data_IF_587955226758
#
_entry.id   IF_587955226758
#
_cell.length_a   1.000
_cell.length_b   1.000
_cell.length_c   1.000
_cell.angle_alpha   90.00
_cell.angle_beta   90.00
_cell.angle_gamma   90.00
#
_symmetry.space_group_name_H-M   'P 1'
#
loop_
_entity.id
_entity.type
_entity.pdbx_description
1 polymer ?
#
# COMPACT_ATOMS: atom_id res chain seq x y z
N UNK A 1 31.00 -0.83 -17.08
CA UNK A 1 30.79 0.33 -16.83
C UNK A 1 29.99 1.12 -18.33
N UNK A 2 29.17 2.02 -18.43
CA UNK A 2 28.69 2.16 -19.71
C UNK A 2 28.64 3.27 -19.97
N UNK A 3 29.40 4.13 -20.89
CA UNK A 3 29.41 5.20 -21.06
C UNK A 3 27.77 6.37 -20.99
N UNK A 4 27.32 5.58 -21.58
CA UNK A 4 25.92 5.93 -22.20
C UNK A 4 24.98 6.34 -20.68
N UNK A 5 24.91 5.26 -20.22
CA UNK A 5 24.00 5.98 -18.86
C UNK A 5 24.72 6.82 -17.50
N UNK A 6 26.10 7.06 -17.87
CA UNK A 6 26.77 8.38 -17.23
C UNK A 6 26.20 9.47 -17.31
N UNK A 7 25.81 9.90 -19.17
CA UNK A 7 25.05 11.05 -19.72
C UNK A 7 23.74 11.33 -19.43
N UNK A 8 23.30 10.09 -19.52
CA UNK A 8 21.57 10.23 -18.68
C UNK A 8 21.64 10.77 -17.12
N UNK A 9 21.97 10.46 -16.25
CA UNK A 9 22.44 10.81 -15.13
C UNK A 9 23.32 12.27 -14.74
N UNK A 10 23.94 12.70 -16.03
CA UNK A 10 24.53 14.26 -16.14
C UNK A 10 23.05 15.28 -16.88
N UNK A 11 22.69 14.81 -17.60
CA UNK A 11 21.38 15.34 -17.84
C UNK A 11 20.63 15.40 -17.04
N UNK A 12 19.91 14.85 -16.28
CA UNK A 12 19.13 14.82 -15.27
C UNK A 12 19.51 15.89 -13.99
N UNK A 13 20.47 15.73 -13.80
CA UNK A 13 21.32 16.27 -12.45
C UNK A 13 21.42 18.02 -13.03
N UNK A 14 21.93 18.19 -14.33
CA UNK A 14 22.29 19.53 -15.41
C UNK A 14 20.68 20.36 -15.35
N UNK A 15 19.87 19.55 -16.04
CA UNK A 15 18.28 20.25 -16.00
C UNK A 15 17.83 20.56 -14.71
N UNK A 16 18.47 20.27 -13.42
CA UNK A 16 17.90 20.52 -12.08
C UNK A 16 18.78 21.99 -11.68
N UNK A 17 20.37 21.78 -12.57
CA UNK A 17 20.84 23.29 -11.82
C UNK A 17 21.43 24.44 -12.67
N UNK A 18 20.22 24.41 -13.97
CA UNK A 18 19.96 25.57 -14.69
C UNK A 18 18.94 26.42 -14.65
N UNK A 19 18.15 25.91 -13.16
CA UNK A 19 16.92 27.03 -12.70
C UNK A 19 17.87 27.99 -11.26
N UNK A 20 19.33 27.74 -11.41
CA UNK A 20 20.22 28.82 -10.36
C UNK A 20 20.45 29.90 -10.86
N UNK A 21 19.70 30.77 -11.78
CA UNK A 21 20.14 32.31 -12.47
C UNK A 21 18.65 33.15 -11.86
N UNK A 22 18.18 33.42 -10.59
CA UNK A 22 17.42 34.01 -10.53
C UNK A 22 16.67 34.21 -8.93
N UNK A 23 17.38 33.35 -7.62
CA UNK A 23 16.74 33.56 -6.58
C UNK A 23 17.47 34.28 -5.81
N UNK A 24 16.71 35.78 -6.50
CA UNK A 24 16.40 37.53 -5.42
C UNK A 24 15.88 36.66 -4.52
N UNK A 25 16.52 36.51 -3.46
CA UNK A 25 15.10 36.76 -1.62
C UNK A 25 15.01 37.90 -2.24
N UNK A 26 13.77 37.36 -1.69
CA UNK A 26 12.88 38.52 -2.29
C UNK A 26 12.30 38.93 -0.26
N UNK A 27 13.03 39.51 -0.07
CA UNK A 27 12.69 40.03 1.34
C UNK A 27 11.46 41.45 0.80
N UNK A 28 10.30 40.59 1.65
CA UNK A 28 9.31 41.33 1.22
C UNK A 28 8.26 40.70 1.46
N UNK A 29 6.86 41.16 2.59
CA UNK A 29 6.08 41.16 3.09
C UNK A 29 5.86 39.77 4.25
N UNK A 30 6.00 39.53 4.97
CA UNK A 30 5.81 38.29 6.21
C UNK A 30 4.26 37.93 5.95
N UNK A 31 3.93 37.37 5.24
CA UNK A 31 2.67 36.46 5.18
C UNK A 31 2.87 35.57 6.09
N UNK A 32 2.01 35.83 7.32
CA UNK A 32 2.75 34.82 8.47
C UNK A 32 2.47 33.25 7.99
N UNK A 33 3.54 32.04 8.18
CA UNK A 33 3.19 30.90 8.28
C UNK A 33 1.82 30.63 8.87
N UNK A 34 0.78 29.66 8.31
CA UNK A 34 -0.40 29.12 9.05
C UNK A 34 -0.03 28.01 9.46
N UNK A 35 0.05 27.53 11.11
CA UNK A 35 0.03 25.93 11.22
C UNK A 35 -1.07 25.48 11.71
N UNK A 36 -1.83 24.73 11.52
CA UNK A 36 -2.72 23.47 12.25
C UNK A 36 -2.09 22.40 12.14
N UNK A 37 -2.68 21.81 13.76
CA UNK A 37 -2.84 20.63 14.18
C UNK A 37 -3.81 19.80 14.09
N UNK A 38 -4.08 18.51 14.01
CA UNK A 38 -4.96 17.66 14.13
C UNK A 38 -4.34 16.98 14.23
N UNK A 39 -5.25 15.29 14.48
CA UNK A 39 -5.46 14.29 15.01
C UNK A 39 -6.34 13.66 14.80
N UNK A 40 -6.53 12.27 15.91
CA UNK A 40 -7.37 11.85 16.96
C UNK A 40 -6.74 10.48 18.10
N UNK A 41 -7.28 10.78 18.93
CA UNK A 41 -6.66 9.43 19.74
C UNK A 41 -7.85 8.35 19.46
N UNK A 42 -7.67 7.13 19.37
CA UNK A 42 -8.33 5.76 19.37
C UNK A 42 -7.96 4.34 20.20
N UNK A 43 -9.04 4.03 20.35
CA UNK A 43 -9.01 2.77 21.21
C UNK A 43 -9.42 1.63 20.77
N UNK A 44 -9.31 0.70 20.28
CA UNK A 44 -9.57 -0.86 19.33
C UNK A 44 -9.46 -1.62 20.01
N UNK A 45 -10.82 -2.67 20.43
CA UNK A 45 -10.84 -4.10 20.28
C UNK A 45 -11.12 -5.18 19.85
N UNK A 46 -10.99 -6.02 19.66
CA UNK A 46 -11.22 -7.07 18.68
C UNK A 46 -10.69 -8.09 19.45
N UNK A 47 -12.06 -8.75 18.45
CA UNK A 47 -11.60 -10.33 18.95
C UNK A 47 -11.65 -11.50 17.39
N UNK A 48 -11.37 -12.21 17.21
CA UNK A 48 -11.37 -13.49 15.99
C UNK A 48 -11.33 -15.03 16.24
N UNK A 49 -12.11 -15.44 15.88
CA UNK A 49 -12.52 -16.93 15.77
C UNK A 49 -11.40 -17.58 15.68
N UNK A 50 -10.31 -17.19 15.33
CA UNK A 50 -9.23 -18.20 14.94
C UNK A 50 -7.85 -17.21 14.64
N UNK A 51 -6.79 -18.67 14.71
CA UNK A 51 -5.25 -17.41 14.15
C UNK A 51 -5.46 -16.84 12.75
N UNK A 52 -4.51 -15.88 12.85
CA UNK A 52 -4.74 -15.05 11.82
C UNK A 52 -2.72 -14.61 10.84
N UNK A 53 -3.23 -14.43 10.25
CA UNK A 53 -1.87 -14.20 9.41
C UNK A 53 -2.04 -12.63 9.80
N UNK A 54 -0.80 -12.20 10.22
CA UNK A 54 -0.87 -10.18 10.69
C UNK A 54 0.28 -9.80 10.63
N UNK A 55 0.33 -8.09 11.21
CA UNK A 55 1.14 -7.69 11.66
C UNK A 55 0.84 -6.67 13.17
N UNK A 56 1.66 -5.86 13.79
CA UNK A 56 1.55 -5.16 14.84
C UNK A 56 0.22 -5.85 15.67
N UNK A 57 0.78 -6.94 16.14
CA UNK A 57 -0.11 -7.09 17.60
C UNK A 57 -1.47 -7.61 17.18
N UNK A 58 -1.53 -8.24 15.93
CA UNK A 58 -3.23 -8.74 15.29
C UNK A 58 -4.20 -7.12 14.51
N UNK A 59 -3.35 -6.34 15.10
CA UNK A 59 -3.84 -5.24 14.29
C UNK A 59 -4.22 -4.94 13.20
N UNK A 60 -3.38 -5.49 11.97
CA UNK A 60 -3.32 -5.85 10.79
C UNK A 60 -3.46 -7.17 10.46
N UNK A 61 -5.00 -7.76 10.15
CA UNK A 61 -5.17 -9.09 9.23
C UNK A 61 -5.15 -8.78 8.06
N UNK A 62 -4.56 -10.03 7.37
CA UNK A 62 -4.62 -10.37 5.85
C UNK A 62 -5.74 -11.28 5.89
N UNK A 63 -4.98 -12.51 6.27
CA UNK A 63 -5.86 -13.89 5.82
C UNK A 63 -5.57 -14.79 7.26
N UNK A 64 -6.93 -16.08 7.39
CA UNK A 64 -6.52 -16.68 8.42
C UNK A 64 -5.56 -17.18 8.38
N UNK A 65 -4.90 -18.06 9.16
CA UNK A 65 -3.77 -19.07 9.20
C UNK A 65 -4.68 -20.73 9.00
N UNK A 66 -4.07 -21.05 8.00
CA UNK A 66 -4.20 -22.39 7.32
C UNK A 66 -4.18 -23.47 8.77
N UNK A 67 -5.14 -24.62 8.80
CA UNK A 67 -5.22 -25.44 9.85
C UNK A 67 -3.64 -25.90 10.11
N UNK A 68 -3.17 -26.11 11.28
CA UNK A 68 -2.31 -26.95 11.97
C UNK A 68 -2.87 -28.14 12.48
N UNK A 69 -2.83 -29.18 12.50
CA UNK A 69 -3.17 -30.54 13.07
C UNK A 69 -1.93 -30.71 14.49
N UNK A 70 -2.57 -30.89 15.65
CA UNK A 70 -2.14 -31.91 16.60
C UNK A 70 -2.05 -33.03 16.69
N UNK A 71 -1.29 -33.60 17.16
CA UNK A 71 -1.05 -35.39 17.43
C UNK A 71 -2.70 -36.19 17.69
N UNK A 72 -3.58 -35.37 17.78
CA UNK A 72 -5.21 -36.35 17.89
C UNK A 72 -6.15 -35.51 16.80
N UNK A 73 -5.43 -34.85 15.96
CA UNK A 73 -6.02 -34.36 14.56
C UNK A 73 -6.68 -32.96 15.33
N UNK A 74 -6.89 -32.39 16.25
CA UNK A 74 -7.16 -30.90 16.35
C UNK A 74 -6.44 -30.10 16.05
N UNK A 75 -7.37 -28.83 15.30
CA UNK A 75 -6.68 -27.93 14.76
C UNK A 75 -6.24 -26.71 15.62
N UNK A 76 -4.73 -26.48 16.02
CA UNK A 76 -4.50 -25.97 17.06
C UNK A 76 -4.68 -24.16 16.24
N UNK A 77 -4.89 -24.23 15.17
CA UNK A 77 -5.16 -22.22 14.56
C UNK A 77 -6.18 -22.19 14.62
N UNK A 78 -7.19 -22.85 15.07
CA UNK A 78 -8.77 -23.17 16.12
C UNK A 78 -9.24 -21.92 16.80
N UNK A 79 -7.79 -21.75 17.47
CA UNK A 79 -7.81 -20.78 18.77
C UNK A 79 -8.29 -19.49 18.42
N UNK A 80 -9.19 -19.20 19.64
CA UNK A 80 -9.58 -17.76 19.08
C UNK A 80 -8.55 -16.83 20.00
N UNK A 81 -8.71 -15.53 19.45
CA UNK A 81 -8.00 -14.34 19.83
C UNK A 81 -8.57 -13.13 20.39
N UNK A 82 -8.21 -12.45 21.50
CA UNK A 82 -8.86 -11.04 21.75
C UNK A 82 -7.66 -10.45 22.26
N UNK A 83 -7.57 -8.98 21.63
CA UNK A 83 -6.58 -8.16 21.76
C UNK A 83 -6.99 -6.46 21.71
N UNK A 84 -6.63 -5.30 22.13
CA UNK A 84 -6.59 -4.39 22.21
C UNK A 84 -5.83 -3.45 22.17
N UNK A 85 -5.97 -1.81 21.21
CA UNK A 85 -5.05 -1.06 20.89
C UNK A 85 -5.38 0.21 20.81
N UNK A 86 -4.31 1.29 21.20
CA UNK A 86 -4.34 2.53 21.11
C UNK A 86 -3.49 3.16 20.23
N UNK A 87 -2.26 1.95 19.79
CA UNK A 87 -1.38 2.38 18.88
C UNK A 87 -1.86 3.61 17.73
N UNK A 88 -3.03 3.35 17.21
CA UNK A 88 -3.39 3.76 15.74
C UNK A 88 -3.53 5.62 15.93
N UNK A 89 -4.07 6.23 16.99
CA UNK A 89 -3.92 7.25 17.56
C UNK A 89 -2.89 8.22 16.39
N UNK A 90 -2.99 9.37 16.64
CA UNK A 90 -2.47 9.98 15.58
C UNK A 90 -2.66 11.62 15.59
N UNK A 91 -1.31 12.08 14.86
CA UNK A 91 -1.26 13.30 15.10
C UNK A 91 -0.59 13.84 13.53
N UNK A 92 -0.90 14.72 12.89
CA UNK A 92 -0.50 15.84 12.09
C UNK A 92 -0.09 17.51 12.27
N UNK A 93 0.44 17.62 11.46
CA UNK A 93 1.22 18.93 11.41
C UNK A 93 1.27 19.48 10.33
N UNK A 94 0.40 20.47 9.75
CA UNK A 94 0.06 21.32 8.49
C UNK A 94 0.93 22.62 8.57
N UNK A 95 1.90 22.87 7.51
CA UNK A 95 2.25 24.89 7.93
C UNK A 95 1.99 24.81 6.34
N UNK A 96 0.85 26.18 6.18
CA UNK A 96 1.15 26.64 4.86
C UNK A 96 1.74 27.82 5.17
N UNK A 97 2.59 27.94 3.92
CA UNK A 97 3.57 29.33 3.80
C UNK A 97 3.07 30.10 2.69
N UNK A 98 3.63 31.28 2.63
CA UNK A 98 3.59 32.39 1.50
C UNK A 98 3.29 31.74 0.33
N UNK A 99 3.23 32.41 -0.75
CA UNK A 99 3.56 32.10 -2.16
C UNK A 99 4.77 32.09 -2.87
N UNK A 100 5.57 30.70 -3.19
CA UNK A 100 6.93 30.37 -3.52
C UNK A 100 6.83 30.39 -5.22
N UNK A 101 7.44 31.04 -6.26
CA UNK A 101 7.39 31.01 -7.11
C UNK A 101 5.80 30.97 -7.68
N UNK A 102 5.27 31.65 -6.76
CA UNK A 102 3.55 31.85 -7.55
C UNK A 102 2.56 30.69 -7.47
N UNK A 103 3.23 29.40 -6.45
CA UNK A 103 2.59 28.27 -6.21
C UNK A 103 2.06 28.43 -4.47
N UNK A 104 1.15 27.70 -3.87
CA UNK A 104 0.46 27.60 -2.80
C UNK A 104 1.67 26.26 -2.26
N UNK A 105 2.90 27.41 -0.93
CA UNK A 105 3.51 26.05 -0.70
C UNK A 105 3.13 25.56 0.83
N UNK A 106 3.07 24.12 0.72
CA UNK A 106 2.70 23.40 2.24
C UNK A 106 3.83 22.51 2.75
N UNK A 107 3.89 21.91 3.83
CA UNK A 107 4.90 21.04 4.53
C UNK A 107 3.84 20.51 5.78
N UNK A 108 3.73 19.53 5.27
CA UNK A 108 3.40 18.14 6.03
C UNK A 108 3.49 17.28 6.74
N UNK A 109 3.58 17.15 7.88
CA UNK A 109 4.33 15.85 9.07
C UNK A 109 3.38 15.34 9.62
N UNK A 110 2.91 14.13 9.43
CA UNK A 110 2.04 13.03 10.28
C UNK A 110 2.50 11.83 10.64
N UNK A 111 2.40 11.66 11.98
CA UNK A 111 2.84 10.21 12.79
C UNK A 111 1.63 9.23 13.43
N UNK A 112 1.94 8.13 13.56
CA UNK A 112 0.68 7.13 14.38
C UNK A 112 2.01 6.51 15.42
N UNK A 113 1.55 5.61 16.81
CA UNK A 113 2.20 4.89 17.68
C UNK A 113 2.12 3.24 17.04
N UNK A 114 2.22 3.05 15.64
CA UNK A 114 1.40 1.53 15.09
C UNK A 114 3.16 1.16 14.91
N UNK A 115 4.32 1.54 15.50
CA UNK A 115 5.85 1.25 15.07
C UNK A 115 6.22 0.92 13.47
N UNK A 116 7.75 1.25 13.61
CA UNK A 116 7.71 0.79 12.04
C UNK A 116 8.40 -0.71 11.93
N UNK A 117 7.91 -1.52 12.86
CA UNK A 117 8.20 -3.01 12.72
C UNK A 117 6.97 -3.70 14.17
N UNK A 118 6.75 -4.93 13.93
CA UNK A 118 6.26 -5.72 14.65
C UNK A 118 6.88 -6.17 16.24
N UNK A 119 8.05 -5.39 16.26
CA UNK A 119 9.05 -6.20 17.86
C UNK A 119 8.81 -5.02 18.19
N UNK A 120 8.80 -3.28 17.72
CA UNK A 120 8.46 -1.91 17.96
C UNK A 120 7.48 -1.56 17.95
N UNK A 121 5.97 -2.19 18.29
CA UNK A 121 4.54 -1.37 19.17
C UNK A 121 4.52 -0.67 19.72
N UNK A 122 3.70 0.61 19.88
CA UNK A 122 3.68 1.83 20.99
C UNK A 122 4.70 2.82 20.44
N UNK A 123 5.67 2.65 19.17
CA UNK A 123 6.76 3.56 18.84
C UNK A 123 6.23 4.14 18.23
N UNK A 124 6.89 5.33 18.26
CA UNK A 124 6.23 6.60 17.46
C UNK A 124 6.64 6.37 15.55
N UNK A 125 6.53 6.32 14.68
CA UNK A 125 6.38 6.21 13.19
C UNK A 125 5.81 7.41 12.48
N UNK A 126 6.96 7.67 11.39
CA UNK A 126 6.75 8.53 10.34
C UNK A 126 5.95 7.97 9.34
N UNK A 127 4.60 8.51 9.03
CA UNK A 127 3.39 8.01 7.93
C UNK A 127 3.54 9.08 6.79
N UNK A 128 3.25 10.60 7.15
CA UNK A 128 3.69 11.25 5.85
C UNK A 128 4.70 12.22 6.41
N UNK A 129 5.55 12.69 5.60
CA UNK A 129 6.85 13.69 5.41
C UNK A 129 6.59 14.05 4.18
N UNK A 130 6.17 15.70 3.67
CA UNK A 130 6.59 16.06 2.73
C UNK A 130 6.23 17.56 2.40
N UNK A 131 6.74 17.98 1.30
CA UNK A 131 6.31 19.31 0.89
C UNK A 131 5.74 19.53 -0.52
N UNK A 132 4.58 20.32 -0.19
CA UNK A 132 4.41 19.94 -2.07
C UNK A 132 3.78 22.03 -2.04
N UNK A 133 4.25 22.02 -3.49
CA UNK A 133 4.33 23.46 -4.25
C UNK A 133 2.92 23.37 -5.47
N UNK A 134 1.64 24.18 -5.05
CA UNK A 134 0.77 23.76 -6.25
C UNK A 134 0.15 25.26 -6.73
N UNK A 135 0.47 24.99 -8.28
CA UNK A 135 -0.03 26.21 -9.19
C UNK A 135 -1.30 25.93 -9.67
N UNK A 136 -2.13 26.89 -10.45
CA UNK A 136 -3.38 25.98 -10.56
C UNK A 136 -3.48 25.19 -11.44
N UNK A 137 -2.39 24.55 -12.73
CA UNK A 137 -3.21 23.17 -13.30
C UNK A 137 -1.86 22.48 -12.82
N UNK A 138 -1.05 22.65 -12.31
CA UNK A 138 0.36 21.87 -12.21
C UNK A 138 0.64 21.67 -10.60
N UNK A 139 1.05 20.31 -10.20
CA UNK A 139 1.73 20.53 -8.57
C UNK A 139 2.51 19.60 -8.61
N UNK A 140 3.55 19.74 -7.63
CA UNK A 140 4.60 19.11 -7.34
C UNK A 140 5.17 18.44 -5.71
N UNK A 141 4.50 17.11 -5.88
CA UNK A 141 4.78 16.76 -3.93
C UNK A 141 6.28 16.06 -4.03
N UNK A 142 7.18 16.11 -3.07
CA UNK A 142 8.27 15.75 -2.77
C UNK A 142 8.29 15.36 -0.99
N UNK A 143 8.55 14.06 -1.11
CA UNK A 143 8.65 13.57 0.45
C UNK A 143 7.59 12.02 0.17
N UNK A 144 7.94 11.70 1.28
CA UNK A 144 6.87 10.58 1.88
C UNK A 144 5.13 10.80 1.98
N UNK A 145 4.58 10.02 0.93
CA UNK A 145 3.51 10.12 0.94
C UNK A 145 2.52 8.59 0.53
N UNK A 146 1.51 8.62 0.47
CA UNK A 146 0.65 7.16 -0.22
C UNK A 146 1.11 6.97 -1.34
N UNK A 147 1.64 5.97 -1.66
CA UNK A 147 2.20 5.56 -2.65
C UNK A 147 0.71 5.38 -4.04
N UNK A 148 1.45 5.79 -5.19
CA UNK A 148 0.56 6.22 -5.94
C UNK A 148 -0.84 5.46 -6.27
N UNK A 149 -0.65 3.89 -6.03
CA UNK A 149 -1.26 2.75 -6.33
C UNK A 149 -2.41 2.81 -5.13
N UNK A 150 -2.28 3.74 -4.27
CA UNK A 150 -3.21 3.62 -2.97
C UNK A 150 -4.51 4.60 -3.68
N UNK A 151 -4.18 5.78 -3.96
CA UNK A 151 -5.42 6.57 -4.44
C UNK A 151 -6.22 6.90 -3.43
N UNK A 152 -5.85 8.17 -2.46
CA UNK A 152 -5.95 8.29 -1.20
C UNK A 152 -7.50 8.90 -1.47
N UNK A 153 -8.31 9.05 -2.52
CA UNK A 153 -9.78 9.41 -2.79
C UNK A 153 -10.88 8.10 -2.88
N UNK A 154 -9.89 7.02 -3.21
CA UNK A 154 -10.65 5.87 -3.28
C UNK A 154 -10.41 5.24 -2.17
N UNK A 155 -9.43 5.69 -0.84
CA UNK A 155 -9.46 4.58 0.60
C UNK A 155 -11.11 4.24 1.02
N UNK A 156 -11.52 2.79 1.08
CA UNK A 156 -12.52 2.48 1.68
C UNK A 156 -12.79 2.63 3.35
N UNK A 157 -13.50 2.56 4.02
CA UNK A 157 -14.29 3.03 4.69
C UNK A 157 -13.94 1.95 5.74
N UNK A 158 -13.12 1.35 5.63
CA UNK A 158 -13.27 0.23 6.52
C UNK A 158 -12.59 0.41 8.06
N UNK A 159 -12.90 -0.26 9.34
CA UNK A 159 -12.44 0.22 10.46
C UNK A 159 -11.22 0.04 10.54
N UNK A 160 -10.45 -1.32 10.13
CA UNK A 160 -9.11 -1.68 10.16
C UNK A 160 -8.40 -0.89 9.23
N UNK A 161 -7.19 -0.20 10.04
CA UNK A 161 -6.59 1.29 9.65
C UNK A 161 -5.50 0.54 8.34
N UNK A 162 -5.82 -0.82 8.22
CA UNK A 162 -5.00 -1.03 6.71
C UNK A 162 -5.65 -0.63 5.94
N UNK A 163 -6.99 -0.63 5.88
CA UNK A 163 -7.69 0.32 4.78
C UNK A 163 -8.60 -0.58 3.31
N UNK A 164 -8.27 -1.92 3.71
CA UNK A 164 -8.91 -3.00 2.65
C UNK A 164 -7.65 -3.64 2.27
N UNK A 165 -6.34 -4.17 2.72
CA UNK A 165 -5.28 -4.62 2.73
C UNK A 165 -5.94 -6.02 2.91
N UNK A 166 -5.46 -7.06 2.31
CA UNK A 166 -4.65 -7.41 0.87
C UNK A 166 -5.31 -7.50 -0.24
N UNK A 167 -6.64 -6.84 -0.19
CA UNK A 167 -7.23 -6.93 -1.52
C UNK A 167 -7.20 -5.25 -2.43
N UNK A 168 -6.34 -4.34 -1.53
CA UNK A 168 -5.66 -3.35 -2.89
C UNK A 168 -3.91 -3.30 -2.38
N UNK A 169 -4.12 -2.15 -2.83
CA UNK A 169 -1.76 -1.70 -1.91
C UNK A 169 -2.87 -0.92 -0.47
N UNK A 170 -1.20 -1.07 0.27
CA UNK A 170 -1.38 -0.53 1.51
C UNK A 170 0.31 -0.16 1.79
N UNK A 171 0.48 0.83 1.21
CA UNK A 171 2.11 1.38 1.65
C UNK A 171 2.41 3.24 1.36
N UNK A 172 3.36 3.17 2.25
CA UNK A 172 3.75 5.03 1.86
C UNK A 172 5.23 4.72 1.67
N UNK A 173 5.47 5.77 0.52
CA UNK A 173 6.33 5.49 -0.22
C UNK A 173 7.31 7.14 -0.21
N UNK A 174 8.65 7.60 -0.07
CA UNK A 174 9.35 8.63 -0.34
C UNK A 174 9.39 8.45 -1.64
N UNK A 175 8.99 10.02 -2.08
CA UNK A 175 8.56 9.74 -3.81
C UNK A 175 8.80 11.90 -4.66
N UNK A 176 9.25 11.91 -5.89
CA UNK A 176 8.29 12.93 -6.29
C UNK A 176 7.36 12.32 -7.42
N UNK A 177 6.19 13.50 -6.56
CA UNK A 177 4.88 12.89 -7.41
C UNK A 177 4.76 14.47 -8.17
N UNK A 178 4.37 14.56 -9.67
CA UNK A 178 3.41 15.66 -10.32
C UNK A 178 2.44 15.12 -11.01
N UNK A 179 1.54 16.11 -10.66
CA UNK A 179 -0.08 16.52 -11.02
C UNK A 179 -0.29 17.38 -12.36
N UNK A 180 -0.96 17.58 -12.97
CA UNK A 180 -1.19 18.60 -14.58
C UNK A 180 -2.84 18.20 -14.61
N UNK A 181 -3.40 19.11 -14.07
CA UNK A 181 -4.71 18.99 -14.40
C UNK A 181 -5.23 19.52 -15.90
N UNK A 182 -6.13 18.79 -16.28
CA UNK A 182 -6.53 19.19 -17.78
C UNK A 182 -7.81 18.81 -17.75
N UNK A 183 -8.93 19.58 -18.89
CA UNK A 183 -10.64 19.49 -18.63
C UNK A 183 -10.89 19.20 -16.95
N UNK A 184 -12.07 17.50 -16.75
CA UNK A 184 -12.47 17.94 -15.41
C UNK A 184 -11.50 16.46 -14.89
N UNK A 185 -10.33 16.39 -15.28
CA UNK A 185 -9.18 15.15 -14.44
C UNK A 185 -7.91 15.86 -14.45
N UNK A 186 -7.05 14.85 -13.75
CA UNK A 186 -5.80 15.13 -13.74
C UNK A 186 -4.56 13.67 -14.49
N UNK A 187 -3.82 14.32 -15.30
CA UNK A 187 -2.43 13.23 -15.01
C UNK A 187 -1.71 13.42 -13.67
N UNK A 188 -0.54 11.91 -13.75
CA UNK A 188 -0.13 11.88 -12.37
C UNK A 188 0.73 11.06 -12.78
N UNK A 189 1.99 11.55 -12.57
CA UNK A 189 3.26 10.71 -12.78
C UNK A 189 4.28 10.80 -11.44
N UNK A 190 4.34 9.84 -11.02
CA UNK A 190 5.62 9.70 -9.90
C UNK A 190 6.59 8.96 -10.10
N UNK A 191 7.77 8.91 -9.42
CA UNK A 191 9.18 8.05 -9.15
C UNK A 191 9.18 7.91 -7.52
N UNK A 192 9.34 6.65 -7.29
CA UNK A 192 9.55 6.31 -5.88
C UNK A 192 10.23 5.07 -5.30
N UNK A 193 10.45 4.96 -4.17
CA UNK A 193 11.15 4.17 -3.45
C UNK A 193 10.56 3.38 -2.56
N UNK A 194 11.26 2.43 -1.83
CA UNK A 194 10.28 2.01 -1.07
C UNK A 194 10.79 2.13 0.24
N UNK A 195 9.64 2.09 1.71
CA UNK A 195 9.80 2.93 2.63
C UNK A 195 8.88 1.66 4.06
N UNK A 196 7.40 1.67 4.01
CA UNK A 196 6.43 1.85 5.00
C UNK A 196 7.09 0.11 4.81
N UNK A 197 6.86 -0.83 4.12
CA UNK A 197 6.68 -1.94 3.19
C UNK A 197 7.88 -2.34 2.29
N UNK A 198 8.31 -3.35 2.25
CA UNK A 198 9.37 -3.53 0.93
C UNK A 198 9.44 -5.22 0.21
N UNK A 199 9.77 -4.63 -0.51
CA UNK A 199 10.17 -6.22 -1.34
C UNK A 199 10.65 -7.37 -0.74
N UNK A 200 9.90 -8.72 -0.68
CA UNK A 200 10.38 -9.82 -0.52
C UNK A 200 11.76 -10.45 -1.23
N UNK A 201 12.59 -11.00 -0.14
CA UNK A 201 13.71 -11.92 -1.03
C UNK A 201 15.15 -12.60 -0.45
N UNK A 202 15.91 -13.05 -0.98
CA UNK A 202 16.71 -13.88 -0.08
C UNK A 202 17.38 -13.68 1.23
N UNK A 203 17.14 -12.71 1.50
CA UNK A 203 17.61 -12.24 2.85
C UNK A 203 16.61 -11.46 3.65
N UNK A 204 14.92 -12.14 3.26
CA UNK A 204 13.76 -11.12 3.79
C UNK A 204 13.42 -10.50 2.93
N UNK A 205 12.59 -9.30 4.08
CA UNK A 205 11.80 -8.20 3.44
C UNK A 205 13.17 -6.96 3.60
N UNK A 206 13.73 -6.23 2.41
CA UNK A 206 13.70 -5.12 1.98
C UNK A 206 13.88 -4.15 1.54
N UNK A 207 14.53 -3.19 1.21
CA UNK A 207 14.30 -1.50 0.31
C UNK A 207 15.58 -2.25 -0.20
N UNK A 208 15.99 -2.45 0.12
CA UNK A 208 18.24 -2.97 -0.88
C UNK A 208 17.66 -3.78 -2.21
N UNK A 209 16.83 -4.72 -2.35
CA UNK A 209 16.28 -5.26 -3.49
C UNK A 209 16.22 -3.99 -4.83
N UNK A 210 15.39 -3.03 -4.41
CA UNK A 210 15.22 -1.70 -5.14
C UNK A 210 16.31 -0.73 -5.32
N UNK A 211 16.69 -0.74 -3.85
CA UNK A 211 18.27 0.38 -4.32
C UNK A 211 19.16 -0.15 -5.30
N UNK A 212 19.76 -1.49 -5.11
CA UNK A 212 21.05 -2.19 -5.93
C UNK A 212 20.42 -2.25 -7.41
N UNK A 213 18.80 -2.21 -7.53
CA UNK A 213 18.78 -1.94 -8.81
C UNK A 213 19.19 -0.94 -9.56
N UNK A 214 19.35 0.15 -8.77
CA UNK A 214 19.95 1.23 -9.85
C UNK A 214 18.55 2.35 -10.32
N UNK A 215 17.44 1.49 -10.16
CA UNK A 215 16.21 2.55 -10.78
C UNK A 215 14.96 2.86 -9.72
N UNK A 216 14.05 3.82 -9.45
CA UNK A 216 12.88 3.89 -8.83
C UNK A 216 12.23 3.18 -9.61
N UNK A 217 10.88 3.07 -8.97
CA UNK A 217 9.64 2.61 -9.03
C UNK A 217 8.70 3.74 -10.12
N UNK A 218 8.06 3.46 -10.77
CA UNK A 218 7.61 4.65 -11.88
C UNK A 218 6.27 4.14 -12.36
N UNK A 219 5.00 5.47 -11.82
CA UNK A 219 4.10 5.33 -12.11
C UNK A 219 3.46 6.70 -12.86
N UNK A 220 2.27 6.36 -13.54
CA UNK A 220 1.25 7.12 -14.63
C UNK A 220 0.36 6.76 -14.14
N UNK A 221 -0.73 7.86 -14.15
CA UNK A 221 -2.30 7.48 -13.81
C UNK A 221 -2.78 8.95 -14.34
N UNK A 222 -4.13 8.36 -14.90
CA UNK A 222 -5.16 9.29 -15.01
C UNK A 222 -6.43 9.59 -14.21
N UNK A 223 -6.75 10.41 -14.06
CA UNK A 223 -7.89 10.98 -12.72
C UNK A 223 -8.75 11.91 -13.50
N UNK A 224 -10.08 11.68 -13.55
CA UNK A 224 -11.21 12.10 -13.51
C UNK A 224 -12.22 12.31 -12.03
N UNK A 225 -12.55 13.94 -11.69
CA UNK A 225 -13.09 13.73 -10.81
C UNK A 225 -14.38 15.46 -10.61
N UNK A 226 -15.35 14.58 -10.70
CA UNK A 226 -16.60 15.93 -11.10
C UNK A 226 -17.14 16.30 -9.31
N UNK A 227 -16.19 15.57 -8.25
CA UNK A 227 -17.01 16.00 -7.42
C UNK A 227 -18.25 14.61 -6.89
N UNK A 228 -18.90 14.32 -7.90
CA UNK A 228 -20.32 13.42 -7.60
C UNK A 228 -19.34 11.61 -8.01
N UNK A 229 -19.05 11.99 -9.24
CA UNK A 229 -18.07 11.13 -9.76
C UNK A 229 -16.86 11.03 -9.73
N UNK A 230 -15.98 10.01 -9.33
CA UNK A 230 -14.38 9.71 -9.60
C UNK A 230 -13.94 8.57 -10.47
N UNK A 231 -13.18 8.32 -11.48
CA UNK A 231 -13.09 7.26 -12.03
C UNK A 231 -11.29 7.23 -12.48
N UNK A 232 -10.80 6.27 -12.41
CA UNK A 232 -8.91 6.36 -13.23
C UNK A 232 -8.64 5.34 -13.90
N UNK A 233 -7.65 5.38 -14.07
CA UNK A 233 -6.45 4.22 -14.74
C UNK A 233 -4.89 4.81 -13.98
N UNK A 234 -4.57 3.78 -14.14
CA UNK A 234 -2.45 3.94 -13.97
C UNK A 234 -1.56 2.69 -13.86
N UNK A 235 -0.95 2.56 -14.34
CA UNK A 235 0.33 1.65 -14.29
C UNK A 235 1.52 2.07 -13.15
N UNK A 236 2.04 0.82 -13.41
CA UNK A 236 3.32 0.63 -12.13
C UNK A 236 4.21 -0.15 -12.63
N UNK A 237 5.61 0.55 -12.87
CA UNK A 237 7.00 -0.52 -13.45
C UNK A 237 7.56 -0.59 -11.95
N UNK A 238 8.21 -1.74 -11.67
CA UNK A 238 8.97 -1.70 -10.60
C UNK A 238 9.67 -2.66 -10.67
N UNK A 239 11.45 -2.32 -10.57
CA UNK A 239 12.50 -3.31 -11.06
C UNK A 239 13.61 -3.74 -9.87
N UNK A 240 13.44 -4.77 -9.18
CA UNK A 240 14.40 -5.40 -8.47
C UNK A 240 15.70 -6.33 -8.43
N UNK A 241 16.62 -5.99 -7.98
CA UNK A 241 17.90 -7.07 -7.93
C UNK A 241 17.75 -8.04 -6.82
N UNK A 242 17.68 -9.09 -7.08
CA UNK A 242 17.23 -9.77 -5.99
C UNK A 242 18.41 -10.24 -4.86
N UNK A 243 19.96 -10.34 -5.49
CA UNK A 243 21.18 -10.51 -5.24
C UNK A 243 21.73 -9.47 -6.13
N UNK A 244 23.38 -9.19 -5.38
CA UNK A 244 24.38 -8.89 -5.92
C UNK A 244 25.50 -9.64 -6.47
N UNK A 245 25.12 -10.80 -5.84
CA UNK A 245 26.61 -11.70 -6.48
C UNK A 245 25.69 -12.99 -5.90
N UNK A 246 25.88 -14.03 -6.97
CA UNK A 246 25.71 -15.60 -6.57
C UNK A 246 26.64 -15.82 -5.46
N UNK A 247 26.29 -17.40 -5.02
CA UNK A 247 27.20 -18.40 -4.00
C UNK A 247 28.39 -18.63 -4.23
N UNK A 248 28.99 -18.31 -5.66
CA UNK A 248 29.77 -18.16 -6.53
C UNK A 248 30.84 -17.16 -6.44
N UNK A 249 30.34 -16.16 -5.94
CA UNK A 249 31.01 -14.94 -5.82
C UNK A 249 30.91 -13.98 -6.93
N UNK A 250 30.40 -14.44 -7.97
CA UNK A 250 30.29 -13.70 -9.28
C UNK A 250 28.96 -12.76 -9.10
N UNK A 251 29.08 -11.68 -10.12
CA UNK A 251 28.38 -10.28 -10.33
C UNK A 251 27.28 -10.90 -10.95
N UNK A 252 25.59 -10.97 -9.87
CA UNK A 252 24.37 -11.34 -10.34
C UNK A 252 24.03 -10.19 -10.76
N UNK A 253 23.48 -9.56 -12.09
CA UNK A 253 22.88 -8.47 -12.64
C UNK A 253 21.35 -8.95 -13.07
N UNK A 254 20.89 -9.66 -12.46
CA UNK A 254 19.85 -10.21 -12.78
C UNK A 254 18.73 -9.46 -12.21
N UNK A 255 17.78 -8.83 -13.09
CA UNK A 255 16.35 -8.01 -12.04
C UNK A 255 15.30 -8.62 -12.25
N UNK A 256 14.50 -8.33 -11.37
CA UNK A 256 13.31 -8.76 -11.38
C UNK A 256 12.03 -7.66 -12.09
N UNK A 257 12.13 -7.66 -13.37
CA UNK A 257 11.01 -6.64 -13.41
C UNK A 257 9.54 -7.06 -13.80
N UNK A 258 8.57 -5.85 -12.76
CA UNK A 258 7.47 -6.31 -12.37
C UNK A 258 6.05 -4.75 -13.09
N UNK A 259 5.16 -5.25 -13.74
CA UNK A 259 3.85 -4.21 -14.24
C UNK A 259 2.84 -4.78 -13.25
N UNK A 260 2.15 -3.95 -13.14
CA UNK A 260 0.91 -3.46 -12.12
C UNK A 260 -0.48 -2.63 -13.07
N UNK A 261 -1.07 -3.14 -13.36
CA UNK A 261 -2.42 -2.22 -13.86
C UNK A 261 -3.58 -1.86 -13.01
N UNK A 262 -4.15 -0.88 -12.30
CA UNK A 262 -5.03 -0.62 -11.99
C UNK A 262 -6.47 0.16 -12.52
N UNK A 263 -7.58 0.22 -12.08
CA UNK A 263 -8.29 1.28 -12.60
C UNK A 263 -9.28 0.86 -11.46
N UNK A 264 -9.95 2.26 -11.33
CA UNK A 264 -11.20 2.82 -10.11
C UNK A 264 -12.23 3.63 -11.11
N UNK A 265 -12.99 3.67 -9.76
CA UNK A 265 -14.70 4.14 -9.56
C UNK A 265 -15.32 4.52 -8.75
N UNK A 266 -15.67 5.56 -8.09
CA UNK A 266 -16.20 5.88 -7.37
C UNK A 266 -17.49 6.70 -7.47
N UNK A 267 -18.41 6.40 -6.84
CA UNK A 267 -19.95 7.51 -7.10
C UNK A 267 -20.34 7.84 -5.60
N UNK A 268 -20.92 9.15 -5.45
CA UNK A 268 -21.33 9.56 -4.37
C UNK A 268 -22.04 10.59 -4.64
N UNK A 269 -23.81 10.18 -3.76
CA UNK A 269 -24.60 11.37 -4.28
C UNK A 269 -25.77 11.10 -3.13
N UNK A 270 -25.78 12.24 -1.85
CA UNK A 270 -26.40 12.29 -1.30
C UNK A 270 -26.39 11.50 0.00
N UNK A 271 -27.33 10.52 0.42
CA UNK A 271 -26.93 9.60 1.35
C UNK A 271 -26.09 8.05 0.94
N UNK A 272 -25.75 7.79 -0.35
CA UNK A 272 -25.05 6.70 -0.94
C UNK A 272 -23.97 7.38 -1.35
N UNK A 273 -23.05 6.11 -1.24
CA UNK A 273 -21.83 6.36 -1.82
C UNK A 273 -21.17 4.62 -2.19
N UNK A 274 -20.61 4.66 -3.28
CA UNK A 274 -20.03 3.54 -3.86
C UNK A 274 -18.74 3.75 -4.33
N UNK A 275 -17.41 2.92 -4.02
CA UNK A 275 -16.22 3.00 -4.33
C UNK A 275 -15.96 1.64 -4.39
N UNK A 276 -15.07 1.51 -6.15
CA UNK A 276 -14.38 0.18 -6.28
C UNK A 276 -12.99 0.52 -7.07
N UNK A 277 -12.01 -0.74 -6.57
CA UNK A 277 -10.85 -0.89 -7.73
C UNK A 277 -10.86 -2.25 -8.08
N UNK A 278 -9.91 -2.24 -9.27
CA UNK A 278 -9.71 -3.65 -9.48
C UNK A 278 -8.07 -3.46 -10.11
N UNK A 279 -7.41 -4.39 -9.81
CA UNK A 279 -6.33 -4.43 -10.15
C UNK A 279 -5.25 -6.28 -10.41
N UNK A 280 -4.65 -5.48 -11.59
CA UNK A 280 -3.75 -6.83 -12.12
C UNK A 280 -2.11 -6.44 -11.88
N UNK A 281 -1.69 -7.28 -11.16
CA UNK A 281 -0.26 -7.20 -10.59
C UNK A 281 0.50 -8.04 -10.96
N UNK A 282 1.89 -7.81 -10.22
CA UNK A 282 2.80 -8.67 -10.74
C UNK A 282 3.64 -7.91 -9.25
N UNK A 283 4.57 -9.25 -8.75
CA UNK A 283 5.37 -9.08 -7.11
C UNK A 283 4.57 -7.56 -6.22
N UNK A 284 3.44 -7.90 -5.47
CA UNK A 284 2.95 -6.86 -4.50
C UNK A 284 3.12 -7.12 -3.46
N UNK A 285 3.76 -7.83 -2.99
CA UNK A 285 4.52 -8.30 -1.54
C UNK A 285 4.78 -7.03 -0.70
N UNK A 286 5.53 -5.82 -1.35
CA UNK A 286 5.74 -4.35 -1.01
C UNK A 286 4.57 -3.46 -0.75
N UNK A 287 3.42 -3.85 -1.24
CA UNK A 287 2.21 -3.92 -1.15
C UNK A 287 1.32 -4.05 -0.14
N UNK A 288 1.54 -4.99 0.86
CA UNK A 288 0.49 -5.91 1.50
C UNK A 288 -0.39 -6.69 0.83
N UNK A 289 -0.20 -7.01 -0.45
CA UNK A 289 -0.89 -7.71 -1.14
C UNK A 289 -0.59 -9.38 -1.28
N UNK A 290 -1.21 -10.21 -2.20
CA UNK A 290 -0.32 -11.43 -2.07
C UNK A 290 0.36 -11.33 -3.33
N UNK A 291 1.44 -12.38 -3.45
CA UNK A 291 2.13 -11.88 -5.05
C UNK A 291 3.71 -12.41 -4.73
N UNK A 292 4.75 -12.19 -5.58
CA UNK A 292 6.49 -12.29 -5.31
C UNK A 292 6.24 -12.66 -6.64
N UNK A 293 7.89 -13.47 -6.57
CA UNK A 293 8.84 -13.95 -7.80
C UNK A 293 9.25 -15.20 -7.34
N UNK A 294 9.61 -16.04 -8.35
CA UNK A 294 10.00 -17.13 -7.89
C UNK A 294 11.27 -17.50 -8.62
N UNK A 295 12.34 -18.16 -8.46
CA UNK A 295 13.78 -18.97 -9.53
C UNK A 295 13.00 -19.92 -10.27
N UNK A 296 13.17 -19.05 -11.63
CA UNK A 296 12.94 -20.39 -12.85
C UNK A 296 14.40 -21.09 -13.41
N UNK A 297 15.43 -20.53 -13.02
CA UNK A 297 16.96 -21.16 -13.49
C UNK A 297 17.72 -21.40 -12.43
N UNK A 298 18.57 -22.00 -12.59
CA UNK A 298 20.35 -21.68 -11.61
C UNK A 298 21.28 -22.67 -12.34
N UNK A 299 22.25 -21.38 -13.01
CA UNK A 299 22.83 -22.38 -13.45
C UNK A 299 23.94 -23.08 -13.24
N UNK A 300 24.36 -24.57 -12.90
CA UNK A 300 25.13 -25.20 -11.98
C UNK A 300 26.44 -24.82 -12.05
N UNK A 301 27.16 -23.78 -12.83
CA UNK A 301 28.69 -23.56 -12.39
C UNK A 301 28.77 -21.88 -11.58
N UNK A 302 27.82 -21.36 -11.96
CA UNK A 302 27.49 -19.49 -11.42
C UNK A 302 26.96 -19.57 -10.66
N UNK A 303 25.90 -20.48 -10.35
CA UNK A 303 25.05 -19.93 -9.57
C UNK A 303 24.03 -18.89 -10.02
N UNK A 304 23.80 -18.27 -11.29
CA UNK A 304 23.50 -17.26 -11.42
C UNK A 304 22.23 -17.63 -11.53
N UNK A 305 21.11 -16.77 -11.36
CA UNK A 305 19.49 -17.39 -11.34
C UNK A 305 18.93 -16.02 -11.97
N UNK A 306 18.03 -16.93 -12.54
CA UNK A 306 16.83 -16.34 -13.32
C UNK A 306 15.12 -16.09 -12.46
N UNK A 307 14.26 -15.38 -12.53
CA UNK A 307 13.17 -15.34 -11.87
C UNK A 307 12.28 -15.38 -12.35
N UNK A 308 10.89 -15.52 -12.10
CA UNK A 308 9.32 -15.12 -12.69
C UNK A 308 8.66 -14.40 -11.75
N UNK A 309 7.92 -13.49 -12.16
CA UNK A 309 7.04 -12.86 -11.58
C UNK A 309 5.76 -13.83 -10.94
N UNK A 310 5.03 -13.98 -9.82
CA UNK A 310 3.34 -14.21 -9.66
C UNK A 310 2.70 -12.99 -10.11
N UNK A 311 1.42 -13.27 -11.28
CA UNK A 311 0.45 -12.60 -11.59
C UNK A 311 -0.71 -12.79 -10.45
N UNK A 312 -1.25 -11.61 -9.84
CA UNK A 312 -2.18 -12.23 -9.16
C UNK A 312 -3.83 -10.77 -9.37
N UNK A 313 -4.69 -10.73 -9.50
CA UNK A 313 -6.16 -10.25 -9.91
C UNK A 313 -6.59 -9.75 -8.83
N UNK A 314 -6.51 -8.35 -8.01
CA UNK A 314 -7.43 -8.20 -6.58
C UNK A 314 -8.37 -7.29 -7.45
N UNK A 315 -9.79 -7.22 -6.52
CA UNK A 315 -10.44 -6.21 -6.36
C UNK A 315 -11.15 -5.98 -5.29
N UNK A 316 -11.68 -4.69 -4.83
CA UNK A 316 -12.89 -4.66 -3.96
C UNK A 316 -14.24 -3.42 -4.37
N UNK A 317 -14.80 -3.71 -3.42
CA UNK A 317 -16.36 -2.40 -3.25
C UNK A 317 -16.34 -2.09 -1.90
N UNK A 318 -16.58 -1.04 -1.45
CA UNK A 318 -16.79 -0.21 -0.75
C UNK A 318 -18.35 0.68 -0.78
N UNK A 319 -19.35 -0.01 -0.05
CA UNK A 319 -20.10 0.67 -0.42
C UNK A 319 -20.74 1.23 1.13
N UNK A 320 -21.41 3.12 1.05
CA UNK A 320 -21.90 3.51 2.28
C UNK A 320 -22.81 4.32 2.39
N UNK A 321 -24.08 4.19 3.47
CA UNK A 321 -25.38 4.70 3.79
C UNK A 321 -25.47 5.64 4.79
N UNK A 322 -25.36 6.49 4.82
CA UNK A 322 -26.19 7.84 5.84
C UNK A 322 -27.44 7.16 6.10
N UNK A 323 -28.01 6.59 7.25
CA UNK A 323 -29.33 6.89 7.69
C UNK A 323 -29.42 8.40 8.45
N UNK A 324 -29.02 8.52 9.20
CA UNK A 324 -28.94 10.20 9.85
C UNK A 324 -27.88 10.27 9.56
N UNK A 325 -27.81 12.03 10.29
CA UNK A 325 -26.85 12.83 10.67
C UNK A 325 -25.39 11.87 11.82
N UNK A 326 -26.19 11.03 12.37
CA UNK A 326 -25.48 10.66 13.33
C UNK A 326 -24.97 9.03 13.09
N UNK A 327 -25.52 8.22 11.78
CA UNK A 327 -25.17 7.05 11.71
C UNK A 327 -24.95 6.42 10.22
N UNK A 328 -24.17 5.81 9.93
CA UNK A 328 -23.58 5.49 8.90
C UNK A 328 -23.60 3.99 8.99
N UNK A 329 -24.16 3.34 7.70
CA UNK A 329 -24.00 2.27 7.74
C UNK A 329 -22.79 1.64 6.23
N UNK A 330 -21.78 0.61 5.96
CA UNK A 330 -21.11 0.26 5.63
C UNK A 330 -20.97 -1.36 5.39
N UNK A 331 -20.57 -0.91 3.94
CA UNK A 331 -20.21 -2.48 3.48
C UNK A 331 -18.92 -2.95 2.27
N UNK A 332 -18.12 -3.74 2.71
CA UNK A 332 -16.73 -3.67 1.76
C UNK A 332 -16.81 -5.01 1.38
N UNK A 333 -16.39 -5.34 0.73
CA UNK A 333 -16.30 -6.74 -0.13
C UNK A 333 -14.96 -6.55 -1.08
N UNK A 334 -13.70 -7.90 -0.43
CA UNK A 334 -12.64 -8.06 -1.24
C UNK A 334 -12.77 -9.00 -2.01
N UNK A 335 -11.70 -9.20 -2.79
CA UNK A 335 -11.12 -10.45 -3.39
C UNK A 335 -9.90 -10.40 -4.31
N UNK A 336 -8.84 -11.58 -4.31
CA UNK A 336 -7.76 -11.86 -4.84
C UNK A 336 -7.78 -13.30 -5.65
N UNK A 337 -7.15 -12.87 -6.18
CA UNK A 337 -7.04 -14.55 -7.11
C UNK A 337 -5.16 -14.42 -7.65
N UNK A 338 -4.61 -15.74 -7.14
CA UNK A 338 -3.35 -16.03 -7.39
C UNK A 338 -3.69 -16.25 -8.78
N UNK A 339 -3.23 -15.82 -10.28
CA UNK A 339 -3.07 -16.70 -11.45
C UNK A 339 -1.65 -17.29 -11.87
N UNK A 340 -0.89 -17.56 -11.00
CA UNK A 340 0.28 -18.29 -11.01
C UNK A 340 1.33 -17.44 -11.71
N UNK A 341 2.48 -18.02 -12.33
CA UNK A 341 3.52 -17.68 -13.44
C UNK A 341 3.52 -18.04 -14.53
N UNK A 342 4.50 -17.23 -15.04
CA UNK A 342 4.28 -17.78 -16.30
C UNK A 342 5.13 -18.68 -17.09
N UNK A 343 6.40 -19.28 -16.16
CA UNK A 343 7.20 -20.10 -16.74
C UNK A 343 7.33 -21.03 -15.09
N UNK A 344 7.89 -22.27 -15.10
CA UNK A 344 7.90 -23.27 -14.42
C UNK A 344 9.09 -22.56 -13.15
N UNK A 345 8.52 -22.99 -11.63
CA UNK A 345 9.49 -22.56 -11.01
C UNK A 345 10.25 -23.79 -10.18
N UNK A 346 11.47 -24.20 -10.23
CA UNK A 346 12.57 -24.38 -9.77
C UNK A 346 13.27 -24.20 -8.43
N UNK A 347 12.70 -22.90 -7.89
CA UNK A 347 13.33 -23.09 -6.50
C UNK A 347 12.59 -21.83 -5.50
N UNK A 348 13.27 -21.23 -4.60
CA UNK A 348 12.02 -20.39 -3.49
C UNK A 348 11.98 -19.48 -4.55
N UNK A 349 10.58 -19.66 -3.94
CA UNK A 349 9.33 -18.32 -3.63
C UNK A 349 9.97 -16.89 -2.69
N UNK A 350 10.05 -15.68 -3.07
CA UNK A 350 9.88 -14.95 -2.23
C UNK A 350 8.69 -13.85 -2.50
N UNK A 351 7.98 -13.49 -1.32
CA UNK A 351 6.50 -12.95 -1.67
C UNK A 351 5.63 -13.65 -0.45
N UNK A 352 4.25 -12.84 -0.59
CA UNK A 352 3.61 -14.06 0.35
C UNK A 352 2.17 -14.58 -0.35
N UNK A 353 1.65 -15.67 0.19
CA UNK A 353 0.50 -16.29 0.07
C UNK A 353 1.01 -17.52 -1.32
N UNK A 354 2.24 -18.17 -1.02
CA UNK A 354 2.11 -18.96 -2.41
C UNK A 354 1.57 -20.33 -2.09
N UNK A 355 0.91 -20.81 -1.02
CA UNK A 355 0.10 -21.69 -0.99
C UNK A 355 -1.48 -20.96 -0.70
N UNK A 356 -1.86 -19.84 -1.38
CA UNK A 356 -3.00 -19.40 -1.32
C UNK A 356 -3.70 -19.21 -2.93
N UNK A 357 -4.75 -19.97 -3.22
CA UNK A 357 -5.25 -20.06 -4.84
C UNK A 357 -5.91 -18.72 -4.66
N UNK A 358 -7.33 -18.31 -3.56
CA UNK A 358 -8.34 -17.48 -3.90
C UNK A 358 -8.12 -17.03 -1.71
N UNK A 359 -8.47 -15.44 -1.92
CA UNK A 359 -8.91 -14.60 -0.51
C UNK A 359 -9.90 -13.65 -0.85
N UNK A 360 -10.62 -13.98 0.11
CA UNK A 360 -11.95 -12.73 0.28
C UNK A 360 -12.37 -12.66 1.68
N UNK A 361 -13.22 -11.32 1.39
CA UNK A 361 -13.14 -10.57 2.42
C UNK A 361 -14.60 -10.06 2.82
N UNK A 362 -15.57 -9.95 3.22
CA UNK A 362 -16.62 -8.97 3.75
C UNK A 362 -16.87 -8.69 5.37
N UNK A 363 -16.99 -7.59 5.17
CA UNK A 363 -16.94 -6.70 6.52
C UNK A 363 -18.13 -5.27 6.23
N UNK A 364 -19.54 -6.08 6.75
CA UNK A 364 -20.58 -4.52 7.49
C UNK A 364 -19.75 -4.49 8.55
N UNK A 365 -20.60 -3.07 8.67
CA UNK A 365 -19.99 -1.81 10.04
C UNK A 365 -21.24 -0.97 9.81
N UNK A 366 -21.43 -0.60 11.27
CA UNK A 366 -21.76 0.76 11.73
C UNK A 366 -20.90 1.44 12.06
N UNK A 367 -21.29 2.55 11.98
CA UNK A 367 -20.48 3.98 12.67
C UNK A 367 -21.54 5.20 13.11
N UNK A 368 -21.25 5.66 14.48
CA UNK A 368 -22.18 6.35 15.34
C UNK A 368 -21.14 7.81 15.53
N UNK A 369 -21.58 8.78 15.29
CA UNK A 369 -20.77 10.25 14.49
C UNK A 369 -21.69 11.11 15.75
N UNK A 370 -20.95 11.48 17.25
CA UNK A 370 -21.88 12.59 17.37
C UNK A 370 -20.47 13.84 18.07
N UNK A 371 -20.28 14.54 17.25
CA UNK A 371 -19.54 15.87 17.03
C UNK A 371 -17.79 14.74 16.61
N UNK A 372 -17.03 15.04 17.90
CA UNK A 372 -15.59 14.64 17.57
C UNK A 372 -15.53 13.39 17.57
N UNK A 373 -16.93 12.81 18.77
CA UNK A 373 -16.73 11.26 19.30
C UNK A 373 -17.09 10.15 17.51
N UNK A 374 -16.45 9.58 17.36
CA UNK A 374 -16.64 8.44 17.03
C UNK A 374 -16.68 6.78 17.37
N UNK A 375 -18.15 6.03 17.62
CA UNK A 375 -17.87 4.99 18.16
C UNK A 375 -18.27 3.61 16.42
N UNK A 376 -17.56 2.48 16.47
CA UNK A 376 -17.46 2.17 15.01
C UNK A 376 -17.21 0.90 15.45
N UNK A 377 -18.58 -0.04 14.81
CA UNK A 377 -18.20 -1.36 15.07
C UNK A 377 -18.26 -2.16 13.97
N UNK A 378 -17.12 -3.44 13.29
CA UNK A 378 -17.53 -3.49 12.05
C UNK A 378 -17.12 -5.45 12.84
N UNK A 379 -17.49 -5.79 11.50
CA UNK A 379 -18.02 -7.58 11.76
C UNK A 379 -17.11 -8.34 10.34
N UNK A 380 -16.39 -8.57 10.35
CA UNK A 380 -15.11 -9.15 9.16
C UNK A 380 -15.21 -10.43 9.24
N UNK A 381 -15.43 -11.32 7.88
CA UNK A 381 -15.39 -12.43 7.37
C UNK A 381 -14.16 -12.57 6.38
N UNK A 382 -13.59 -12.88 6.52
CA UNK A 382 -12.42 -13.44 5.84
C UNK A 382 -11.92 -15.13 5.79
N UNK A 383 -11.64 -15.38 4.34
CA UNK A 383 -11.77 -17.00 3.90
C UNK A 383 -10.53 -16.78 3.12
N UNK A 384 -9.30 -17.84 3.00
CA UNK A 384 -8.36 -18.55 2.12
C UNK A 384 -8.50 -19.80 1.81
N UNK A 385 -8.78 -19.68 0.41
CA UNK A 385 -8.67 -21.20 0.22
C UNK A 385 -6.80 -21.45 -0.45
N UNK A 386 -6.77 -22.36 0.63
CA UNK A 386 -4.90 -22.97 0.80
C UNK A 386 -5.24 -24.42 -0.10
N UNK A 387 -3.69 -24.55 -0.70
CA UNK A 387 -3.38 -25.68 -1.52
C UNK A 387 -2.07 -26.01 -2.31
N UNK A 388 -1.72 -27.04 -2.30
CA UNK A 388 -0.04 -26.95 -2.79
C UNK A 388 -0.21 -26.83 -4.39
N UNK A 389 0.55 -25.70 -4.82
CA UNK A 389 1.03 -25.22 -6.19
C UNK A 389 1.54 -26.25 -7.40
N UNK A 390 1.05 -26.52 -8.32
CA UNK A 390 2.25 -26.88 -9.04
C UNK A 390 3.17 -26.62 -9.40
N UNK A 391 4.00 -26.50 -10.37
CA UNK A 391 5.21 -26.21 -10.40
C UNK A 391 4.71 -24.56 -11.51
N UNK A 392 3.98 -24.18 -11.85
CA UNK A 392 3.42 -22.70 -11.84
C UNK A 392 2.71 -22.06 -11.21
N UNK A 393 2.72 -22.46 -10.01
CA UNK A 393 1.51 -21.91 -8.64
C UNK A 393 -0.12 -21.38 -9.17
N UNK A 394 -0.38 -22.97 -9.53
CA UNK A 394 -1.33 -23.28 -9.85
C UNK A 394 -2.12 -24.30 -9.11
N UNK A 395 -3.60 -24.25 -9.12
CA UNK A 395 -3.74 -25.14 -7.91
C UNK A 395 -5.60 -25.90 -8.19
N UNK A 396 -5.03 -27.27 -8.19
CA UNK A 396 -5.97 -28.23 -8.59
C UNK A 396 -7.03 -28.81 -7.87
N UNK A 397 -6.34 -29.12 -6.15
CA UNK A 397 -7.10 -28.46 -5.31
C UNK A 397 -7.55 -27.52 -3.98
N UNK A 398 -7.81 -27.29 -3.24
CA UNK A 398 -7.84 -26.06 -2.21
C UNK A 398 -9.13 -26.86 -1.08
N UNK A 399 -8.64 -26.24 0.18
CA UNK A 399 -9.86 -26.15 1.61
C UNK A 399 -9.25 -24.87 1.89
N UNK A 400 -10.86 -24.49 2.01
CA UNK A 400 -10.87 -23.00 2.59
C UNK A 400 -10.99 -23.01 3.80
N UNK A 401 -10.37 -21.89 4.63
CA UNK A 401 -10.27 -21.67 5.97
C UNK A 401 -10.53 -20.31 6.18
N UNK A 402 -11.92 -20.28 7.14
CA UNK A 402 -12.33 -19.03 7.27
C UNK A 402 -11.79 -18.07 8.75
N UNK A 403 -12.11 -16.59 8.93
CA UNK A 403 -11.60 -16.26 10.30
C UNK A 403 -13.48 -15.39 10.22
N UNK A 404 -13.75 -14.76 11.51
CA UNK A 404 -14.52 -14.17 12.12
C UNK A 404 -13.89 -13.12 13.16
N UNK A 405 -13.93 -12.01 12.37
CA UNK A 405 -13.73 -10.80 13.54
C UNK A 405 -13.97 -9.34 13.52
N UNK A 406 -14.83 -9.19 15.12
CA UNK A 406 -15.41 -8.60 15.47
C UNK A 406 -14.34 -7.45 16.08
N UNK A 407 -14.62 -6.28 15.69
CA UNK A 407 -13.88 -5.10 16.17
C UNK A 407 -14.45 -3.74 16.10
N UNK A 408 -14.40 -3.09 17.18
CA UNK A 408 -14.89 -2.15 17.40
C UNK A 408 -14.09 -0.65 18.14
N UNK A 409 -14.07 0.30 17.43
CA UNK A 409 -13.33 1.32 18.01
C UNK A 409 -14.16 2.70 18.85
N UNK A 410 -13.26 3.47 19.58
CA UNK A 410 -13.66 4.27 19.96
C UNK A 410 -12.69 5.47 19.83
N UNK A 411 -13.08 6.92 18.74
CA UNK A 411 -12.62 7.62 18.23
C UNK A 411 -12.73 9.19 18.70
N UNK A 412 -11.91 9.64 19.38
CA UNK A 412 -11.94 11.47 19.57
C UNK A 412 -11.31 12.24 18.29
N UNK A 413 -11.61 13.30 17.36
CA UNK A 413 -11.06 14.09 16.45
C UNK A 413 -10.69 15.27 17.20
N UNK A 414 -9.12 15.61 16.90
CA UNK A 414 -9.48 17.19 17.49
C UNK A 414 -8.71 17.74 16.29
#
# INVERSE_FOLDING_TARGET
>A
MNKRLLSLYGALIFSLLCFSNGLIAQTGSETPVSISIHGFARADVAWDSRQVVEAREGFLVFYPQKPKLDAQGNDINATPGFNSWAMTSRVNLKATGPKVLGATAIAFVEGDFTGPSNTENNAFRLRHAYVSLAWEKFSILAGQYWNPMDVPEMLPKVLALNTGAPFRSFTRSPMVKAEYKIGGGKFIAAIYTQRDYQSSGPSGASSNYLRTSGLPNFHLQYQYNNGALIMGAGVDYKAIRPRMTSDSLLIDDNRVSSVSALAYIGYSKGKFGIKGQAMLGQNLSDHLMLGGYAITSVDPKTDIREYVNMNNLSGWIDCNYRISSAINLGLFAGYVKNLGTEKDVVGAFYGRGDDIETLYRISPRCEWVYGPVQFITEVEYTAAAFGKPDNRYKFDQTETTGNIRVQTALLYNF
#
